data_IF_213296372721
#
_entry.id   IF_213296372721
#
_cell.length_a   1.000
_cell.length_b   1.000
_cell.length_c   1.000
_cell.angle_alpha   90.00
_cell.angle_beta   90.00
_cell.angle_gamma   90.00
#
_symmetry.space_group_name_H-M   'P 1'
#
loop_
_entity.id
_entity.type
_entity.pdbx_description
1 polymer ?
#
# COMPACT_ATOMS: atom_id res chain seq x y z
N UNK A 1 8.47 8.55 -8.08
CA UNK A 1 7.06 8.55 -8.22
C UNK A 1 6.06 9.05 -6.92
N UNK A 2 5.44 9.71 -7.31
CA UNK A 2 4.43 10.61 -6.50
C UNK A 2 4.03 10.16 -5.10
N UNK A 3 3.74 10.40 -3.86
CA UNK A 3 3.13 9.59 -2.41
C UNK A 3 1.97 9.21 -2.58
N UNK A 4 0.89 10.10 -3.62
CA UNK A 4 -0.69 9.55 -3.67
C UNK A 4 -0.66 8.61 -4.73
N UNK A 5 0.57 7.94 -5.33
CA UNK A 5 0.64 6.86 -6.30
C UNK A 5 0.85 5.46 -5.55
N UNK A 6 1.71 5.86 -4.82
CA UNK A 6 2.43 5.00 -3.31
C UNK A 6 1.17 4.88 -2.18
N UNK A 7 0.42 5.57 -1.95
CA UNK A 7 -0.79 5.34 -1.11
C UNK A 7 -1.71 4.38 -1.71
N UNK A 8 -2.57 4.39 -2.85
CA UNK A 8 -2.91 3.59 -3.89
C UNK A 8 -2.63 2.61 -3.54
N UNK A 9 -1.29 1.86 -3.89
CA UNK A 9 -1.20 0.72 -3.63
C UNK A 9 -0.91 0.33 -2.80
N UNK A 10 -0.49 0.09 -1.40
CA UNK A 10 -0.96 -0.04 0.04
C UNK A 10 -2.05 -0.11 0.17
N UNK A 11 -3.29 0.13 -0.19
CA UNK A 11 -4.88 -0.03 0.21
C UNK A 11 -4.88 -1.10 -0.38
N UNK A 12 -4.44 -1.86 -1.55
CA UNK A 12 -4.49 -3.31 -2.25
C UNK A 12 -3.70 -4.12 -1.21
N UNK A 13 -2.90 -3.86 -0.31
CA UNK A 13 -2.04 -4.58 0.90
C UNK A 13 -2.94 -4.53 2.05
N UNK A 14 -3.52 -2.94 2.34
CA UNK A 14 -4.22 -3.40 3.34
C UNK A 14 -5.88 -4.05 3.16
N UNK A 15 -6.25 -4.20 2.41
CA UNK A 15 -8.10 -4.69 2.09
C UNK A 15 -8.08 -6.04 1.43
N UNK A 16 -7.34 -6.20 0.03
CA UNK A 16 -7.19 -7.48 -0.40
C UNK A 16 -6.67 -8.89 0.14
N UNK A 17 -5.19 -8.82 0.92
CA UNK A 17 -4.80 -9.62 1.50
C UNK A 17 -5.37 -10.52 2.90
N UNK A 18 -6.72 -10.14 2.65
CA UNK A 18 -7.61 -11.15 3.82
C UNK A 18 -8.04 -12.34 3.58
N UNK A 19 -8.13 -12.61 2.53
CA UNK A 19 -8.04 -13.84 1.91
C UNK A 19 -6.83 -14.91 1.33
N UNK A 20 -5.86 -14.69 1.66
CA UNK A 20 -4.66 -15.20 1.81
C UNK A 20 -3.42 -15.64 2.53
N UNK A 21 -4.04 -14.85 3.57
CA UNK A 21 -3.15 -15.29 5.45
C UNK A 21 -4.47 -15.81 5.97
N UNK A 22 -3.75 -16.37 7.17
CA UNK A 22 -5.18 -16.13 8.47
C UNK A 22 -4.63 -15.05 8.90
N UNK A 23 -5.40 -14.83 9.64
CA UNK A 23 -5.29 -12.89 9.78
C UNK A 23 -4.70 -12.48 11.49
N UNK A 24 -4.37 -11.82 12.25
CA UNK A 24 -5.65 -11.17 13.08
C UNK A 24 -5.72 -10.79 14.68
N UNK A 25 -5.17 -9.35 14.04
CA UNK A 25 -4.62 -8.63 15.84
C UNK A 25 -3.31 -9.18 16.62
N UNK A 26 -3.30 -7.69 17.80
CA UNK A 26 -2.32 -7.98 18.98
C UNK A 26 -2.68 -6.98 20.51
N UNK A 27 -1.74 -6.84 21.22
CA UNK A 27 -2.20 -5.37 22.19
C UNK A 27 -0.35 -5.23 22.62
N UNK A 28 -0.79 -4.63 23.99
CA UNK A 28 -0.25 -2.96 24.17
C UNK A 28 0.31 -2.18 24.82
N UNK A 29 0.65 -0.89 24.92
CA UNK A 29 1.29 -0.10 26.27
C UNK A 29 1.47 0.93 26.01
N UNK A 30 1.59 2.18 26.89
CA UNK A 30 1.69 3.89 25.89
C UNK A 30 2.40 4.84 27.09
N UNK A 31 2.59 6.13 26.51
CA UNK A 31 2.65 7.23 27.23
C UNK A 31 3.84 8.23 26.51
N UNK A 32 3.28 9.65 26.50
CA UNK A 32 4.16 10.56 25.97
C UNK A 32 3.28 12.14 26.87
N UNK A 33 3.63 13.47 26.37
CA UNK A 33 3.94 14.32 25.84
C UNK A 33 5.05 15.75 25.86
N UNK A 34 5.38 17.08 25.22
CA UNK A 34 5.33 18.56 25.45
C UNK A 34 6.58 19.18 25.95
N UNK A 35 7.17 20.64 25.71
CA UNK A 35 5.79 21.66 25.01
C UNK A 35 6.75 22.98 24.40
N UNK A 36 5.78 23.88 23.93
CA UNK A 36 6.18 25.36 23.43
C UNK A 36 7.03 26.06 24.08
N UNK A 37 7.01 27.41 23.46
CA UNK A 37 7.13 28.53 21.94
C UNK A 37 6.97 29.53 22.35
N UNK A 38 7.57 30.37 20.45
CA UNK A 38 7.27 32.06 20.68
C UNK A 38 8.08 33.05 20.62
N UNK A 39 8.07 34.59 20.18
CA UNK A 39 7.71 35.36 19.41
C UNK A 39 8.14 36.30 19.02
N UNK A 40 7.98 37.75 18.92
CA UNK A 40 7.50 38.41 17.28
C UNK A 40 7.75 40.05 17.25
N UNK A 41 8.32 40.47 15.97
CA UNK A 41 8.32 42.03 15.11
C UNK A 41 7.26 42.58 15.92
N UNK A 42 7.30 44.11 15.32
CA UNK A 42 7.79 45.06 14.09
C UNK A 42 7.83 46.60 14.35
N UNK A 43 7.53 47.54 13.22
CA UNK A 43 7.01 48.96 12.89
C UNK A 43 6.98 49.17 11.22
N UNK A 44 6.64 50.09 11.08
CA UNK A 44 6.26 50.18 9.56
C UNK A 44 6.15 51.71 8.70
N UNK A 45 7.40 52.36 8.57
CA UNK A 45 7.43 53.93 7.37
C UNK A 45 8.98 53.39 7.39
N UNK A 46 10.39 53.49 7.89
CA UNK A 46 11.44 53.07 7.52
C UNK A 46 11.57 51.45 6.65
N UNK A 47 11.13 50.61 7.51
CA UNK A 47 9.79 49.99 7.60
C UNK A 47 8.38 50.49 6.58
N UNK A 48 9.01 50.92 5.37
CA UNK A 48 8.43 51.26 4.09
C UNK A 48 9.01 50.06 2.75
N UNK A 49 10.17 50.58 3.31
CA UNK A 49 11.19 49.73 2.82
C UNK A 49 11.47 48.54 3.51
N UNK A 50 11.60 48.29 4.85
CA UNK A 50 11.05 46.95 5.30
C UNK A 50 10.15 46.86 5.81
N UNK A 51 9.06 47.27 4.99
CA UNK A 51 7.32 46.64 5.17
C UNK A 51 7.49 45.56 3.82
N UNK A 52 8.49 45.78 2.60
CA UNK A 52 9.14 45.03 2.06
C UNK A 52 9.72 44.09 2.36
N UNK A 53 10.91 44.51 3.05
CA UNK A 53 11.79 43.77 3.50
C UNK A 53 11.77 42.91 4.90
N UNK A 54 10.89 43.40 5.59
CA UNK A 54 10.50 42.71 7.23
C UNK A 54 9.03 41.78 6.70
N UNK A 55 8.63 42.09 5.63
CA UNK A 55 7.23 41.30 5.03
C UNK A 55 8.13 40.23 4.13
N UNK A 56 8.77 40.20 3.56
CA UNK A 56 9.64 39.30 2.97
C UNK A 56 11.18 38.41 4.20
N UNK A 57 11.03 39.03 4.80
CA UNK A 57 11.93 38.38 5.92
C UNK A 57 10.87 37.29 7.07
N UNK A 58 9.23 37.57 7.37
CA UNK A 58 8.81 37.63 7.74
C UNK A 58 7.80 36.13 6.79
N UNK A 59 7.78 36.62 5.29
CA UNK A 59 7.53 35.32 4.87
C UNK A 59 8.48 34.08 4.76
N UNK A 60 9.39 34.31 4.23
CA UNK A 60 10.75 33.78 4.74
C UNK A 60 11.06 33.16 5.50
N UNK A 61 10.77 33.33 6.60
CA UNK A 61 10.82 32.69 8.21
C UNK A 61 9.93 31.92 8.26
N UNK A 62 8.07 32.36 7.65
CA UNK A 62 7.29 31.77 7.82
C UNK A 62 7.93 30.01 6.82
N UNK A 63 8.30 30.22 5.49
CA UNK A 63 8.42 29.05 4.53
C UNK A 63 9.49 28.57 4.99
N UNK A 64 10.52 28.84 5.97
CA UNK A 64 11.58 27.92 6.67
C UNK A 64 11.14 27.43 7.72
N UNK A 65 9.64 27.49 8.20
CA UNK A 65 8.84 26.69 9.18
C UNK A 65 7.94 26.12 8.28
N UNK A 66 7.94 26.02 7.25
CA UNK A 66 6.68 25.71 6.44
C UNK A 66 5.02 25.55 6.76
N UNK A 67 5.04 27.47 6.96
CA UNK A 67 3.78 27.64 6.86
C UNK A 67 3.86 28.60 5.73
N UNK A 68 3.59 28.12 4.84
CA UNK A 68 2.83 28.82 3.57
C UNK A 68 1.70 29.56 3.45
N UNK A 69 0.93 29.35 4.22
CA UNK A 69 -0.28 30.25 4.24
C UNK A 69 -0.24 31.25 5.28
N UNK A 70 0.76 31.71 6.51
CA UNK A 70 0.86 32.35 7.42
C UNK A 70 1.68 33.77 6.54
N UNK A 71 2.76 32.63 5.27
CA UNK A 71 3.59 33.56 4.21
C UNK A 71 3.11 34.21 3.39
N UNK A 72 1.76 33.50 3.05
CA UNK A 72 0.91 34.36 1.82
C UNK A 72 0.33 35.45 2.53
N UNK A 73 -0.46 35.65 3.73
CA UNK A 73 -1.20 35.95 4.39
C UNK A 73 -0.35 37.58 5.06
N UNK A 74 0.87 37.48 4.96
CA UNK A 74 1.26 38.49 5.44
C UNK A 74 2.20 39.12 3.95
N UNK A 75 1.99 38.48 2.56
CA UNK A 75 2.53 38.88 1.63
C UNK A 75 1.29 39.70 0.88
N UNK A 76 0.41 38.72 0.43
CA UNK A 76 -0.84 39.33 -0.36
C UNK A 76 -1.43 40.47 0.01
N UNK A 77 -1.83 41.10 1.60
CA UNK A 77 -2.43 42.31 1.66
C UNK A 77 -0.99 43.73 1.01
N UNK A 78 -0.25 43.23 0.60
CA UNK A 78 0.66 44.47 0.17
C UNK A 78 0.28 44.18 -1.50
N UNK A 79 0.07 43.17 -2.20
CA UNK A 79 0.52 42.98 -3.83
C UNK A 79 0.05 44.65 -3.95
N UNK A 80 -1.10 45.41 -3.98
CA UNK A 80 -1.85 46.49 -4.60
C UNK A 80 -0.67 47.61 -4.25
N UNK A 81 0.25 47.53 -3.57
CA UNK A 81 1.12 48.49 -3.05
C UNK A 81 2.93 48.20 -3.71
N UNK A 82 3.31 46.72 -4.01
CA UNK A 82 4.40 45.78 -4.01
C UNK A 82 4.37 45.26 -5.11
N UNK A 83 3.14 45.07 -6.14
CA UNK A 83 3.72 44.49 -7.46
C UNK A 83 3.97 45.12 -8.36
N UNK A 84 4.92 44.37 -9.30
CA UNK A 84 6.07 45.14 -10.45
C UNK A 84 7.30 45.06 -9.33
N UNK A 85 7.54 45.01 -7.99
CA UNK A 85 9.11 44.57 -7.70
C UNK A 85 9.49 43.02 -7.47
N UNK A 86 10.23 42.60 -8.43
CA UNK A 86 10.54 41.33 -8.75
C UNK A 86 11.47 40.54 -7.90
N UNK A 87 11.26 40.78 -6.16
CA UNK A 87 11.53 39.87 -5.82
C UNK A 87 10.63 39.55 -4.65
N UNK A 88 9.07 40.61 -4.37
CA UNK A 88 8.31 40.81 -3.63
C UNK A 88 7.67 40.09 -4.50
N UNK A 89 7.49 40.27 -5.93
CA UNK A 89 6.32 39.31 -6.79
C UNK A 89 7.06 37.70 -7.00
N UNK A 90 8.05 37.33 -6.63
CA UNK A 90 8.40 35.66 -7.00
C UNK A 90 8.31 35.35 -5.29
N UNK A 91 8.34 36.06 -4.18
CA UNK A 91 7.88 35.11 -3.31
C UNK A 91 6.27 35.29 -2.92
N UNK A 92 5.99 36.00 -3.31
CA UNK A 92 4.39 36.48 -3.52
C UNK A 92 4.00 35.02 -4.32
N UNK A 93 4.37 34.85 -5.51
CA UNK A 93 4.41 33.83 -6.51
C UNK A 93 4.68 32.12 -5.66
N UNK A 94 6.03 32.26 -5.00
CA UNK A 94 5.98 30.78 -4.35
C UNK A 94 4.86 30.84 -3.32
N UNK A 95 4.25 31.81 -2.37
CA UNK A 95 3.47 30.85 -1.12
C UNK A 95 2.34 31.04 -1.37
N UNK A 96 2.15 31.90 -2.67
CA UNK A 96 0.31 31.43 -3.46
C UNK A 96 0.27 30.40 -4.18
N UNK A 97 1.32 29.67 -4.94
CA UNK A 97 1.18 28.20 -4.99
C UNK A 97 0.90 27.25 -4.02
N UNK A 98 2.54 27.62 -2.87
CA UNK A 98 2.16 26.56 -1.94
C UNK A 98 0.78 26.31 -1.04
N UNK A 99 0.39 27.65 -0.74
CA UNK A 99 -1.52 27.82 -0.14
C UNK A 99 -2.56 27.74 -1.09
N UNK A 100 -2.38 27.19 -2.29
CA UNK A 100 -3.23 26.93 -3.33
C UNK A 100 -4.12 28.00 -3.65
N UNK A 101 -3.35 29.42 -3.69
CA UNK A 101 -3.75 30.44 -4.56
C UNK A 101 -3.32 30.57 -6.02
N UNK A 102 -3.54 29.58 -6.51
CA UNK A 102 -2.75 29.42 -7.77
C UNK A 102 -2.82 30.57 -8.90
N UNK A 103 -4.06 31.17 -8.89
CA UNK A 103 -4.24 32.24 -9.65
C UNK A 103 -3.15 33.67 -9.25
N UNK A 104 -3.56 34.45 -8.12
CA UNK A 104 -2.06 35.15 -7.49
C UNK A 104 -0.99 34.81 -8.11
N UNK A 105 -0.86 33.18 -7.29
CA UNK A 105 0.80 32.73 -7.95
C UNK A 105 0.93 32.84 -9.75
N UNK A 106 0.11 32.40 -10.25
CA UNK A 106 0.31 32.98 -11.90
C UNK A 106 0.66 34.29 -12.66
N UNK A 107 -0.24 35.26 -11.34
CA UNK A 107 0.09 36.71 -12.13
C UNK A 107 1.33 37.00 -11.27
N UNK A 108 2.05 37.02 -9.59
CA UNK A 108 2.84 37.17 -9.39
C UNK A 108 4.02 36.85 -10.25
N UNK A 109 4.21 35.55 -10.15
CA UNK A 109 5.23 34.68 -11.05
C UNK A 109 5.61 35.21 -12.58
N UNK A 110 4.53 35.27 -13.46
CA UNK A 110 4.10 36.19 -14.64
C UNK A 110 5.44 37.71 -14.39
N UNK A 111 4.52 38.41 -13.53
CA UNK A 111 5.48 39.87 -13.42
C UNK A 111 6.93 39.71 -12.99
N UNK A 112 7.49 39.16 -11.80
CA UNK A 112 8.50 38.45 -11.94
C UNK A 112 9.47 38.41 -12.69
N UNK A 113 8.84 37.41 -14.03
CA UNK A 113 9.64 36.33 -15.09
C UNK A 113 9.81 38.05 -16.27
N UNK A 114 8.71 38.98 -16.35
CA UNK A 114 9.03 39.75 -17.10
C UNK A 114 10.05 40.79 -16.87
N UNK A 115 9.97 40.72 -15.31
CA UNK A 115 11.18 41.64 -14.50
C UNK A 115 12.31 41.31 -14.66
N UNK A 116 12.79 40.20 -14.37
CA UNK A 116 14.01 39.49 -14.79
C UNK A 116 13.84 37.81 -15.90
N UNK A 117 13.67 38.41 -16.68
CA UNK A 117 13.70 37.01 -17.91
C UNK A 117 14.78 36.22 -18.40
N UNK A 118 15.53 36.34 -17.43
CA UNK A 118 17.02 35.09 -17.33
C UNK A 118 16.71 34.65 -16.00
N UNK A 119 16.02 34.95 -15.11
CA UNK A 119 16.20 34.37 -13.74
C UNK A 119 15.16 32.66 -13.59
N UNK A 120 16.18 31.49 -13.92
CA UNK A 120 15.99 30.09 -14.05
C UNK A 120 15.12 29.78 -12.94
N UNK A 121 15.08 30.24 -11.49
CA UNK A 121 14.11 29.88 -10.01
C UNK A 121 12.72 30.68 -10.66
N UNK A 122 12.42 31.91 -11.43
CA UNK A 122 11.16 32.35 -11.69
C UNK A 122 10.63 31.89 -12.22
N UNK A 123 11.25 31.22 -13.37
CA UNK A 123 10.82 30.56 -14.70
C UNK A 123 10.78 28.94 -14.07
N UNK A 124 11.26 28.66 -13.46
CA UNK A 124 11.18 27.16 -12.84
C UNK A 124 9.96 27.05 -12.29
N UNK A 125 9.41 27.64 -11.07
CA UNK A 125 8.24 28.37 -10.39
C UNK A 125 6.94 28.67 -11.46
N UNK A 126 6.84 29.30 -11.89
CA UNK A 126 6.10 29.49 -12.83
C UNK A 126 5.63 28.65 -13.44
N UNK A 127 6.70 27.46 -14.13
CA UNK A 127 6.45 26.08 -15.06
C UNK A 127 5.53 25.38 -14.11
N UNK A 128 6.51 24.94 -12.67
CA UNK A 128 5.00 24.77 -11.54
C UNK A 128 4.17 24.58 -11.43
N UNK A 129 3.65 26.38 -11.54
CA UNK A 129 2.53 26.36 -11.09
C UNK A 129 1.54 26.14 -12.58
N UNK A 130 2.08 26.77 -13.03
CA UNK A 130 1.62 26.48 -15.27
C UNK A 130 1.28 24.66 -14.83
N UNK A 131 1.60 23.63 -14.26
CA UNK A 131 1.44 22.78 -14.22
C UNK A 131 0.47 22.21 -12.75
N UNK A 132 0.41 22.84 -12.12
CA UNK A 132 -0.65 22.79 -10.71
C UNK A 132 -1.84 23.73 -11.77
N UNK A 133 -1.90 24.42 -12.03
CA UNK A 133 -3.20 24.92 -13.02
C UNK A 133 -3.55 23.72 -14.09
N UNK A 134 -3.04 23.27 -14.57
CA UNK A 134 -3.17 22.40 -15.51
C UNK A 134 -3.02 22.26 -16.97
N UNK A 135 -2.23 23.70 -17.02
CA UNK A 135 -1.63 24.60 -18.21
C UNK A 135 -0.37 23.79 -18.60
N UNK A 136 -0.77 22.14 -18.97
CA UNK A 136 0.32 21.64 -19.52
C UNK A 136 1.08 22.09 -20.83
N UNK A 137 1.09 22.58 -21.59
CA UNK A 137 2.13 23.11 -22.57
C UNK A 137 2.70 24.59 -22.12
N UNK A 138 2.10 25.26 -21.18
CA UNK A 138 2.95 26.14 -20.89
C UNK A 138 4.09 26.03 -19.86
N UNK A 139 3.27 25.06 -18.82
CA UNK A 139 4.34 23.97 -18.12
C UNK A 139 5.61 23.18 -18.82
N UNK A 140 5.48 22.88 -20.25
CA UNK A 140 6.56 22.81 -20.87
C UNK A 140 7.26 23.71 -21.16
N UNK A 141 6.49 24.36 -22.03
CA UNK A 141 8.06 25.53 -22.46
C UNK A 141 8.33 26.58 -21.58
N UNK A 142 8.19 26.38 -20.69
CA UNK A 142 9.19 27.26 -18.86
C UNK A 142 9.91 26.23 -18.46
N UNK A 143 9.61 24.77 -18.12
CA UNK A 143 10.29 23.98 -17.53
C UNK A 143 11.35 23.60 -18.76
N UNK A 144 11.44 23.52 -20.06
CA UNK A 144 12.17 23.32 -21.00
C UNK A 144 12.69 24.64 -21.15
N UNK A 145 12.75 25.81 -21.31
CA UNK A 145 13.20 27.28 -20.96
C UNK A 145 14.57 27.15 -19.70
N UNK A 146 14.22 26.65 -18.93
CA UNK A 146 15.09 26.43 -17.57
C UNK A 146 16.33 25.18 -18.16
N UNK A 147 15.21 24.38 -18.48
CA UNK A 147 16.53 23.06 -18.98
C UNK A 147 17.59 23.82 -19.98
N UNK A 148 17.18 24.54 -21.04
CA UNK A 148 18.20 24.79 -21.91
C UNK A 148 19.10 25.68 -21.05
N UNK A 149 19.10 26.50 -20.27
CA UNK A 149 20.27 26.73 -18.81
C UNK A 149 20.98 26.53 -18.60
N UNK A 150 21.87 27.30 -17.52
CA UNK A 150 22.32 26.56 -16.73
C UNK A 150 22.24 26.46 -15.57
N UNK A 151 21.73 24.82 -14.98
CA UNK A 151 21.09 23.99 -14.03
C UNK A 151 21.60 23.54 -13.18
N UNK A 152 21.74 23.96 -11.94
CA UNK A 152 22.46 23.33 -10.93
C UNK A 152 21.80 21.69 -10.90
N UNK A 153 22.93 20.83 -10.58
CA UNK A 153 22.47 18.90 -10.65
C UNK A 153 21.48 18.65 -10.07
N UNK A 154 21.30 19.12 -9.00
CA UNK A 154 20.35 19.18 -8.01
C UNK A 154 19.00 19.04 -8.53
N UNK A 155 18.53 20.19 -9.52
CA UNK A 155 17.32 20.69 -10.10
C UNK A 155 17.09 19.77 -11.47
N UNK A 156 18.31 19.26 -11.99
CA UNK A 156 17.79 18.74 -13.17
C UNK A 156 16.61 17.43 -13.42
N UNK A 157 17.02 16.75 -12.19
CA UNK A 157 16.29 15.53 -11.96
C UNK A 157 14.72 15.67 -11.53
N UNK A 158 14.40 16.95 -11.28
CA UNK A 158 12.99 17.95 -10.70
C UNK A 158 12.39 17.99 -11.89
N UNK A 159 13.12 18.86 -12.81
CA UNK A 159 12.73 19.41 -14.21
C UNK A 159 11.94 18.11 -14.79
N UNK A 160 13.43 16.94 -15.03
CA UNK A 160 12.87 15.83 -15.70
C UNK A 160 11.46 15.20 -15.28
N UNK A 161 11.89 15.24 -13.56
CA UNK A 161 9.89 14.51 -13.14
C UNK A 161 9.10 15.03 -13.60
N UNK A 162 9.23 16.30 -13.92
CA UNK A 162 7.63 17.18 -14.34
C UNK A 162 7.69 17.11 -16.00
N UNK A 163 8.81 17.38 -16.63
CA UNK A 163 8.26 16.98 -17.91
C UNK A 163 7.67 15.87 -18.19
N UNK A 164 8.07 14.45 -17.79
CA UNK A 164 7.70 13.06 -17.77
C UNK A 164 6.33 13.02 -17.29
N UNK A 165 5.90 14.09 -16.34
CA UNK A 165 4.53 14.16 -15.50
C UNK A 165 3.52 14.94 -16.69
N UNK A 166 4.16 15.62 -17.54
CA UNK A 166 3.57 16.44 -18.76
C UNK A 166 3.06 15.71 -19.98
N UNK A 167 4.10 14.59 -20.26
CA UNK A 167 4.38 14.25 -21.19
C UNK A 167 3.81 12.79 -21.25
N UNK A 168 3.17 12.04 -19.99
CA UNK A 168 1.81 11.06 -19.55
C UNK A 168 0.92 11.67 -19.98
N UNK A 169 0.49 10.79 -20.80
CA UNK A 169 -0.46 11.24 -21.95
C UNK A 169 -1.57 11.80 -20.91
N UNK A 170 -2.77 13.23 -21.71
CA UNK A 170 -3.77 13.15 -21.34
C UNK A 170 -5.18 11.99 -21.90
N UNK A 171 -5.90 11.72 -20.63
CA UNK A 171 -6.81 10.79 -20.93
C UNK A 171 -6.44 9.25 -21.90
N UNK A 172 -5.75 8.76 -20.86
CA UNK A 172 -5.77 7.33 -21.11
C UNK A 172 -6.39 6.18 -20.47
N UNK A 173 -7.53 6.59 -21.12
CA UNK A 173 -8.66 5.97 -20.03
C UNK A 173 -8.15 4.59 -19.89
N UNK A 174 -7.88 3.48 -20.68
CA UNK A 174 -7.35 2.16 -20.85
C UNK A 174 -6.15 2.44 -20.32
N UNK A 175 -5.64 1.35 -19.14
CA UNK A 175 -4.07 1.45 -18.97
C UNK A 175 -3.90 -0.31 -19.12
N UNK A 176 -2.88 -0.85 -19.03
CA UNK A 176 -2.72 -2.15 -18.77
C UNK A 176 -1.38 -1.88 -18.51
N UNK A 177 -1.28 -3.32 -17.58
CA UNK A 177 -0.26 -3.42 -16.71
C UNK A 177 0.12 -5.27 -16.53
N UNK A 178 1.06 -5.60 -16.78
CA UNK A 178 1.50 -7.44 -16.71
C UNK A 178 2.65 -7.34 -15.65
N UNK A 179 3.03 -8.47 -15.38
CA UNK A 179 4.56 -9.07 -14.96
C UNK A 179 4.58 -10.90 -15.16
N UNK A 180 5.99 -10.84 -15.12
CA UNK A 180 6.39 -12.55 -14.56
C UNK A 180 7.52 -12.38 -14.04
N UNK A 181 7.40 -13.77 -12.94
CA UNK A 181 8.31 -13.91 -11.57
C UNK A 181 8.87 -15.29 -11.65
N UNK A 182 10.02 -15.05 -11.65
CA UNK A 182 10.71 -16.55 -10.83
C UNK A 182 11.35 -16.36 -9.37
N UNK A 183 11.22 -16.99 -8.84
CA UNK A 183 11.14 -17.37 -7.63
C UNK A 183 12.10 -18.14 -7.02
N UNK A 184 12.87 -18.90 -6.21
CA UNK A 184 13.62 -20.15 -5.53
C UNK A 184 13.43 -19.57 -3.87
N UNK A 185 13.56 -21.10 -3.00
CA UNK A 185 13.44 -20.73 -1.64
C UNK A 185 13.45 -22.13 -1.02
N UNK A 186 13.67 -21.93 0.50
CA UNK A 186 13.38 -22.81 1.29
C UNK A 186 12.44 -22.90 2.29
N UNK A 187 11.09 -23.90 2.21
CA UNK A 187 10.36 -23.84 3.18
C UNK A 187 10.83 -24.88 4.29
N UNK A 188 10.86 -24.17 5.92
CA UNK A 188 10.46 -25.58 6.70
C UNK A 188 9.14 -26.28 7.23
N UNK A 189 8.05 -25.99 6.04
CA UNK A 189 7.08 -27.03 6.36
C UNK A 189 5.92 -26.36 5.17
N UNK A 190 6.57 -27.31 4.12
CA UNK A 190 5.91 -27.20 2.80
C UNK A 190 3.94 -27.47 3.07
N UNK A 191 3.73 -28.45 4.02
CA UNK A 191 2.38 -28.80 4.21
C UNK A 191 1.93 -27.99 5.68
N UNK A 192 2.22 -27.10 6.26
CA UNK A 192 1.98 -26.72 7.29
C UNK A 192 1.34 -27.76 8.29
N UNK A 193 2.00 -28.68 8.32
CA UNK A 193 1.72 -29.66 9.51
C UNK A 193 2.24 -29.60 11.07
N UNK A 194 1.72 -30.51 11.79
CA UNK A 194 2.69 -30.00 13.04
C UNK A 194 4.29 -30.43 13.31
N UNK A 195 4.78 -29.84 14.38
CA UNK A 195 6.31 -30.29 15.09
C UNK A 195 6.29 -31.23 15.60
N UNK A 196 4.77 -31.86 16.31
CA UNK A 196 5.13 -33.28 16.89
C UNK A 196 5.24 -34.30 16.14
N UNK A 197 5.98 -35.14 16.96
CA UNK A 197 5.88 -36.89 16.60
C UNK A 197 4.96 -37.55 17.09
N UNK A 198 4.52 -37.41 17.74
CA UNK A 198 3.23 -38.32 18.25
C UNK A 198 2.24 -37.18 18.60
N UNK A 199 0.69 -37.73 18.70
CA UNK A 199 -0.54 -37.29 19.09
C UNK A 199 -1.19 -38.24 20.56
N UNK A 200 -1.41 -37.50 21.40
CA UNK A 200 -2.82 -38.33 22.12
C UNK A 200 -3.93 -37.77 21.49
N UNK A 201 -5.12 -39.01 21.71
CA UNK A 201 -5.92 -39.11 21.16
C UNK A 201 -7.22 -39.08 22.61
N UNK A 202 -7.69 -38.23 22.99
CA UNK A 202 -8.54 -37.85 23.96
C UNK A 202 -10.12 -38.95 24.05
N UNK A 203 -10.04 -39.11 23.33
CA UNK A 203 -11.59 -39.96 22.46
C UNK A 203 -11.24 -41.65 22.74
N UNK A 204 -10.35 -41.71 22.31
CA UNK A 204 -9.75 -43.03 22.50
C UNK A 204 -9.11 -43.08 23.85
N UNK A 205 -9.57 -42.75 25.10
CA UNK A 205 -8.63 -43.01 26.19
C UNK A 205 -7.69 -42.14 26.52
N UNK A 206 -7.22 -41.53 25.44
CA UNK A 206 -5.66 -40.66 25.58
C UNK A 206 -4.67 -41.58 24.73
N UNK A 207 -5.01 -42.61 24.02
CA UNK A 207 -4.34 -43.46 23.21
C UNK A 207 -3.45 -42.33 22.24
N UNK A 208 -2.02 -42.79 22.54
CA UNK A 208 -0.96 -42.38 21.46
C UNK A 208 -0.68 -42.49 20.49
N UNK A 209 -0.82 -42.05 19.26
CA UNK A 209 -0.50 -42.11 17.84
C UNK A 209 0.77 -41.58 18.07
N UNK A 210 2.05 -42.11 16.87
CA UNK A 210 3.33 -41.99 16.15
C UNK A 210 2.81 -41.66 14.69
N UNK A 211 3.01 -39.99 14.36
CA UNK A 211 2.49 -39.59 12.92
C UNK A 211 3.68 -39.73 11.87
N UNK A 212 3.13 -40.31 11.00
CA UNK A 212 3.49 -40.58 9.40
C UNK A 212 5.03 -39.72 9.58
N UNK A 213 5.53 -39.27 8.26
CA UNK A 213 6.68 -38.44 7.60
C UNK A 213 5.95 -37.61 7.05
N UNK A 214 4.47 -37.62 6.76
CA UNK A 214 3.48 -36.56 6.12
C UNK A 214 2.79 -35.78 6.07
N UNK A 215 1.96 -36.71 7.71
CA UNK A 215 1.63 -35.77 8.65
C UNK A 215 2.45 -34.74 9.75
N UNK A 216 3.05 -34.44 9.32
CA UNK A 216 4.29 -34.04 9.96
C UNK A 216 5.11 -32.68 9.45
N UNK A 217 5.68 -31.39 9.93
CA UNK A 217 6.22 -30.50 8.92
C UNK A 217 7.39 -30.66 8.35
N UNK A 218 7.15 -30.94 7.03
CA UNK A 218 8.02 -31.30 5.86
C UNK A 218 9.28 -30.53 4.93
N UNK A 219 10.28 -30.25 5.23
CA UNK A 219 11.21 -28.94 5.08
C UNK A 219 11.66 -28.84 3.53
N UNK A 220 11.42 -28.51 2.36
CA UNK A 220 11.94 -28.67 1.44
C UNK A 220 12.48 -27.16 0.51
N UNK A 221 12.88 -27.96 -0.09
CA UNK A 221 13.05 -26.43 -1.36
C UNK A 221 12.46 -26.76 -2.51
N UNK A 222 12.01 -25.41 -3.05
CA UNK A 222 11.25 -24.80 -4.29
C UNK A 222 11.47 -24.51 -4.91
N UNK A 223 11.27 -24.32 -6.39
CA UNK A 223 11.05 -23.36 -7.49
C UNK A 223 9.61 -22.87 -8.08
N UNK A 224 9.79 -21.98 -7.74
CA UNK A 224 8.16 -21.41 -8.10
C UNK A 224 8.17 -20.50 -9.56
N UNK A 225 7.29 -20.60 -10.20
CA UNK A 225 6.34 -19.65 -11.15
C UNK A 225 5.44 -18.42 -11.25
N UNK A 226 5.42 -17.24 -11.41
CA UNK A 226 4.05 -16.57 -11.64
C UNK A 226 3.66 -15.78 -12.37
N UNK A 227 2.59 -15.06 -12.74
CA UNK A 227 2.64 -14.06 -13.92
C UNK A 227 1.22 -13.54 -13.76
N UNK A 228 1.18 -12.46 -14.41
CA UNK A 228 -0.41 -11.29 -13.71
C UNK A 228 -0.65 -11.06 -15.09
N UNK A 229 -1.93 -10.32 -15.61
CA UNK A 229 -2.18 -9.52 -16.44
C UNK A 229 -3.60 -8.59 -15.63
N UNK A 230 -3.05 -7.28 -15.70
CA UNK A 230 -4.25 -6.43 -15.31
C UNK A 230 -4.47 -5.21 -16.43
N UNK A 231 -6.17 -4.74 -16.20
CA UNK A 231 -6.45 -3.51 -16.62
C UNK A 231 -6.95 -2.69 -16.49
N UNK A 232 -7.25 -1.60 -16.77
CA UNK A 232 -7.79 -0.25 -15.70
C UNK A 232 -8.64 0.60 -16.76
N UNK A 233 -9.68 0.72 -16.79
CA UNK A 233 -10.63 1.54 -17.59
C UNK A 233 -11.31 3.01 -17.39
N UNK A 234 -10.96 3.65 -17.63
CA UNK A 234 -11.94 4.67 -16.70
C UNK A 234 -13.41 5.20 -17.82
N UNK A 235 -14.08 4.54 -17.36
CA UNK A 235 -15.81 4.64 -17.99
C UNK A 235 -15.72 6.23 -18.25
N UNK A 236 -15.86 6.83 -16.81
CA UNK A 236 -16.00 8.55 -16.89
C UNK A 236 -14.60 8.84 -15.71
N UNK A 237 -15.02 10.16 -15.53
CA UNK A 237 -13.78 10.60 -14.59
C UNK A 237 -14.34 10.13 -13.22
N UNK A 238 -15.26 9.95 -12.90
CA UNK A 238 -15.92 8.98 -12.15
C UNK A 238 -15.79 7.64 -11.34
N UNK A 239 -15.97 7.23 -12.23
CA UNK A 239 -16.22 5.53 -12.82
C UNK A 239 -15.17 5.01 -13.58
N UNK A 240 -14.12 4.51 -12.74
CA UNK A 240 -13.24 3.37 -13.41
C UNK A 240 -13.45 1.98 -12.87
N UNK A 241 -13.24 0.67 -13.86
CA UNK A 241 -13.16 -0.16 -13.74
C UNK A 241 -11.63 -0.74 -14.07
N UNK A 242 -12.06 -1.51 -13.47
CA UNK A 242 -10.54 -2.71 -13.65
C UNK A 242 -10.32 -4.36 -13.68
N UNK A 243 -10.14 -4.89 -14.42
CA UNK A 243 -9.82 -6.30 -14.16
C UNK A 243 -8.26 -7.15 -14.28
N UNK A 244 -8.14 -8.28 -13.05
CA UNK A 244 -6.83 -8.87 -13.15
C UNK A 244 -7.36 -10.15 -13.30
N UNK A 245 -6.45 -10.96 -14.52
CA UNK A 245 -7.56 -11.99 -14.82
C UNK A 245 -6.37 -13.34 -15.13
N UNK A 246 -5.14 -13.03 -15.03
CA UNK A 246 -4.74 -14.15 -15.39
C UNK A 246 -3.07 -14.12 -14.41
N UNK A 247 -3.30 -13.63 -13.23
CA UNK A 247 -2.73 -13.91 -12.00
C UNK A 247 -2.39 -15.32 -11.77
N UNK A 248 -1.42 -16.34 -12.24
CA UNK A 248 -1.22 -17.66 -12.07
C UNK A 248 -0.11 -17.87 -11.37
N UNK A 249 -0.17 -18.65 -10.57
CA UNK A 249 0.89 -19.40 -9.75
C UNK A 249 0.95 -20.51 -9.70
N UNK A 250 2.41 -20.98 -9.83
CA UNK A 250 3.09 -22.34 -9.61
C UNK A 250 4.13 -23.06 -8.82
N UNK A 251 4.15 -23.52 -7.75
CA UNK A 251 4.93 -23.80 -6.80
C UNK A 251 5.43 -24.62 -7.08
N UNK A 252 6.35 -25.74 -6.86
CA UNK A 252 6.97 -26.82 -7.16
C UNK A 252 8.61 -27.46 -5.95
N UNK A 253 8.09 -28.35 -5.24
CA UNK A 253 8.82 -29.07 -4.25
C UNK A 253 9.93 -29.79 -4.39
N UNK A 254 10.86 -29.60 -4.07
CA UNK A 254 11.93 -30.90 -3.86
C UNK A 254 11.64 -32.02 -3.09
N UNK A 255 12.24 -33.36 -3.19
CA UNK A 255 11.93 -34.50 -2.80
C UNK A 255 10.58 -35.15 -2.20
N UNK A 256 10.56 -35.31 -0.57
CA UNK A 256 9.65 -36.28 -0.29
C UNK A 256 8.22 -35.09 0.02
N UNK A 257 8.42 -32.97 -0.81
CA UNK A 257 6.93 -32.43 -0.40
C UNK A 257 6.64 -32.30 -1.59
N UNK A 258 6.36 -33.28 -2.63
CA UNK A 258 6.13 -33.07 -3.96
C UNK A 258 4.75 -33.29 -4.06
N UNK A 259 3.94 -33.93 -3.24
CA UNK A 259 2.91 -34.18 -2.55
C UNK A 259 1.68 -32.62 -2.02
N UNK A 260 2.83 -31.82 -1.92
CA UNK A 260 2.37 -30.72 -1.78
C UNK A 260 2.56 -29.60 -2.80
N UNK A 261 3.36 -29.20 -4.05
CA UNK A 261 2.87 -29.05 -4.96
C UNK A 261 1.89 -28.48 -5.45
N UNK A 262 2.00 -27.33 -5.90
CA UNK A 262 0.49 -25.58 -5.10
C UNK A 262 0.37 -24.95 -7.36
N UNK A 263 -0.41 -25.42 -7.27
CA UNK A 263 -0.77 -23.88 -8.45
C UNK A 263 -2.32 -23.18 -8.12
N UNK A 264 -2.42 -22.25 -8.64
CA UNK A 264 -3.59 -21.75 -8.28
C UNK A 264 -3.66 -20.40 -10.06
N UNK A 265 -4.71 -20.18 -10.15
CA UNK A 265 -5.25 -18.48 -10.76
C UNK A 265 -5.87 -17.99 -10.03
N UNK A 266 -6.03 -16.38 -10.02
CA UNK A 266 -6.64 -15.89 -9.44
C UNK A 266 -7.44 -15.27 -10.74
N UNK A 267 -8.88 -14.56 -10.62
CA UNK A 267 -9.10 -13.37 -11.19
C UNK A 267 -9.62 -12.40 -10.53
N UNK A 268 -10.01 -11.19 -10.60
CA UNK A 268 -10.09 -10.45 -9.98
C UNK A 268 -10.94 -9.57 -11.42
N UNK A 269 -11.98 -8.75 -10.74
CA UNK A 269 -12.95 -7.67 -11.77
C UNK A 269 -13.65 -6.52 -10.35
N UNK A 270 -13.44 -5.35 -10.60
CA UNK A 270 -13.88 -3.98 -9.71
C UNK A 270 -13.87 -2.86 -10.44
N UNK A 271 -14.78 -2.07 -9.81
CA UNK A 271 -15.40 -0.98 -10.42
C UNK A 271 -15.03 0.23 -8.74
N UNK A 272 -14.57 1.39 -9.24
CA UNK A 272 -14.26 2.59 -8.37
C UNK A 272 -15.28 3.90 -8.68
N UNK A 273 -16.14 4.00 -7.79
CA UNK A 273 -17.11 5.59 -7.89
C UNK A 273 -15.81 6.48 -7.07
N UNK A 274 -15.80 7.81 -8.11
CA UNK A 274 -14.34 9.24 -7.56
C UNK A 274 -15.48 9.52 -7.33
N UNK A 275 -15.70 10.06 -5.75
CA UNK A 275 -16.89 11.47 -5.46
C UNK A 275 -16.01 12.41 -4.19
N UNK A 276 -15.23 13.29 -4.70
CA UNK A 276 -14.49 14.48 -3.86
C UNK A 276 -12.99 13.42 -3.59
N UNK A 277 -13.04 13.83 -1.61
CA UNK A 277 -11.84 12.76 -1.14
C UNK A 277 -12.68 11.36 -0.99
N UNK A 278 -13.77 10.61 -1.40
CA UNK A 278 -14.11 9.69 -1.18
C UNK A 278 -14.18 8.75 -2.37
N UNK A 279 -13.87 7.20 -2.49
CA UNK A 279 -13.51 6.68 -3.27
C UNK A 279 -14.28 5.28 -2.64
N UNK A 280 -15.88 5.06 -3.44
CA UNK A 280 -16.72 3.74 -3.15
C UNK A 280 -16.20 2.90 -4.52
N UNK A 281 -15.32 1.36 -4.10
CA UNK A 281 -15.51 0.26 -4.57
C UNK A 281 -15.66 -0.87 -4.42
N UNK A 282 -16.13 -1.84 -5.51
CA UNK A 282 -16.87 -2.89 -5.10
C UNK A 282 -15.91 -4.31 -6.30
N UNK A 283 -15.54 -4.97 -5.56
CA UNK A 283 -14.74 -6.24 -6.08
C UNK A 283 -15.00 -7.49 -5.93
N UNK A 284 -15.18 -8.18 -7.17
CA UNK A 284 -15.66 -9.70 -7.12
C UNK A 284 -13.93 -10.44 -7.48
N UNK A 285 -13.81 -11.16 -6.84
CA UNK A 285 -12.45 -12.20 -7.21
C UNK A 285 -12.51 -13.93 -6.95
N UNK A 286 -12.29 -14.23 -7.86
CA UNK A 286 -12.47 -15.89 -7.89
C UNK A 286 -10.94 -16.29 -7.75
N UNK A 287 -10.84 -17.29 -7.06
CA UNK A 287 -9.31 -18.53 -7.24
C UNK A 287 -9.88 -19.81 -7.04
N UNK A 288 -9.17 -20.39 -8.39
CA UNK A 288 -8.95 -22.38 -8.07
C UNK A 288 -7.60 -22.16 -7.53
N UNK A 289 -7.17 -23.59 -6.81
CA UNK A 289 -5.93 -24.22 -5.87
C UNK A 289 -5.79 -25.45 -6.10
N UNK A 290 -5.26 -25.67 -6.53
CA UNK A 290 -4.91 -27.29 -6.93
C UNK A 290 -3.74 -27.48 -5.87
N UNK A 291 -3.67 -28.65 -5.70
CA UNK A 291 -2.65 -29.43 -4.79
C UNK A 291 -2.74 -31.07 -4.94
N UNK A 292 -1.27 -31.25 -5.56
CA UNK A 292 -0.32 -32.23 -6.28
C UNK A 292 -1.12 -32.36 -7.56
N UNK A 293 -1.47 -31.40 -7.89
CA UNK A 293 -2.18 -31.48 -9.36
C UNK A 293 -3.50 -31.77 -9.11
N UNK A 294 -4.44 -32.03 -8.07
CA UNK A 294 -6.08 -32.88 -7.61
C UNK A 294 -6.27 -30.92 -7.62
N UNK A 295 -7.37 -30.92 -7.92
CA UNK A 295 -8.36 -29.86 -7.70
C UNK A 295 -8.45 -29.34 -5.93
N UNK A 296 -8.50 -28.47 -5.26
CA UNK A 296 -8.12 -28.92 -3.49
C UNK A 296 -8.99 -27.78 -4.00
N UNK A 297 -9.53 -26.30 -3.95
CA UNK A 297 -10.10 -25.17 -3.36
C UNK A 297 -10.59 -24.09 -4.07
N UNK A 298 -11.93 -24.01 -4.33
CA UNK A 298 -12.27 -22.41 -5.23
C UNK A 298 -12.97 -21.74 -3.97
N UNK A 299 -12.34 -20.28 -4.15
CA UNK A 299 -12.85 -19.01 -3.80
C UNK A 299 -14.14 -18.12 -4.54
N UNK A 300 -15.02 -17.45 -3.97
CA UNK A 300 -15.93 -16.79 -4.79
C UNK A 300 -16.06 -15.50 -3.99
N UNK A 301 -14.92 -14.48 -3.85
CA UNK A 301 -15.33 -13.28 -2.68
C UNK A 301 -15.80 -12.12 -3.44
N UNK A 302 -16.56 -11.52 -2.70
CA UNK A 302 -17.00 -10.50 -2.60
C UNK A 302 -16.63 -9.16 -1.92
N UNK A 303 -15.59 -8.35 -2.32
CA UNK A 303 -15.47 -7.02 -1.08
C UNK A 303 -16.15 -5.70 -1.51
N UNK A 304 -16.68 -4.89 -1.08
CA UNK A 304 -17.42 -3.57 -0.75
C UNK A 304 -16.32 -2.80 0.24
N UNK A 305 -15.48 -1.48 -0.46
CA UNK A 305 -14.60 -0.64 0.37
C UNK A 305 -15.74 0.67 0.47
N UNK A 306 -15.37 1.67 1.52
CA UNK A 306 -15.46 3.35 0.87
C UNK A 306 -14.01 3.57 1.53
N UNK A 307 -13.50 3.81 1.03
CA UNK A 307 -12.15 5.38 1.46
C UNK A 307 -12.26 6.45 1.45
N UNK A 308 -11.57 7.19 2.55
CA UNK A 308 -12.02 8.39 2.43
C UNK A 308 -10.32 9.21 2.43
N UNK A 309 -9.99 10.24 1.47
CA UNK A 309 -8.92 11.18 1.86
C UNK A 309 -8.97 12.13 3.03
N UNK A 310 -8.46 12.06 4.10
CA UNK A 310 -7.97 13.21 5.10
C UNK A 310 -7.27 13.71 4.82
N UNK A 311 -6.63 14.24 3.86
CA UNK A 311 -5.55 15.12 3.88
C UNK A 311 -4.21 15.26 4.56
N UNK A 312 -2.83 15.61 4.12
CA UNK A 312 -1.80 15.10 4.55
C UNK A 312 -1.46 13.94 4.25
N UNK A 313 -1.72 13.08 3.11
CA UNK A 313 -1.35 11.89 2.67
C UNK A 313 -1.45 10.80 3.83
N UNK A 314 -2.93 10.99 4.44
CA UNK A 314 -3.72 10.40 5.28
C UNK A 314 -4.67 10.11 4.64
N UNK A 315 -5.31 8.50 4.60
CA UNK A 315 -6.45 8.07 4.04
C UNK A 315 -7.22 6.86 5.11
N UNK A 316 -8.26 7.28 5.59
CA UNK A 316 -8.85 6.20 5.90
C UNK A 316 -10.07 5.12 5.06
N UNK A 317 -10.09 3.92 5.57
CA UNK A 317 -11.00 3.15 4.59
C UNK A 317 -12.61 2.17 5.44
N UNK A 318 -13.38 1.87 5.39
CA UNK A 318 -14.33 0.16 6.13
C UNK A 318 -14.54 -0.25 4.37
N UNK A 319 -14.36 -1.32 5.00
CA UNK A 319 -14.84 -2.57 4.22
C UNK A 319 -15.93 -3.64 5.20
N UNK A 320 -16.44 -4.52 3.73
CA UNK A 320 -16.68 -5.50 4.23
C UNK A 320 -16.74 -6.53 3.38
N UNK A 321 -16.38 -7.66 3.61
CA UNK A 321 -15.83 -9.11 2.40
C UNK A 321 -16.87 -9.95 2.70
N UNK A 322 -17.28 -10.91 1.83
CA UNK A 322 -18.12 -12.32 1.80
C UNK A 322 -17.38 -12.99 0.77
N UNK A 323 -16.78 -14.45 1.03
CA UNK A 323 -16.07 -15.23 0.28
C UNK A 323 -16.81 -16.63 0.98
N UNK A 324 -17.52 -17.16 -0.03
CA UNK A 324 -17.67 -18.85 0.14
C UNK A 324 -16.47 -19.84 -0.30
N UNK A 325 -15.85 -19.91 0.76
CA UNK A 325 -14.61 -21.27 0.74
C UNK A 325 -15.38 -22.57 0.15
N UNK A 326 -14.83 -23.41 -0.44
CA UNK A 326 -15.44 -24.67 -1.09
C UNK A 326 -13.93 -25.06 -1.74
N UNK A 327 -14.13 -26.42 -0.90
CA UNK A 327 -13.27 -28.02 -0.72
C UNK A 327 -13.05 -28.97 -1.48
N UNK A 328 -12.92 -29.13 -2.94
CA UNK A 328 -12.94 -30.28 -3.57
C UNK A 328 -12.93 -31.64 -2.75
N UNK A 329 -13.60 -32.85 -2.89
CA UNK A 329 -13.53 -34.19 -2.67
C UNK A 329 -13.35 -34.05 -0.49
N UNK A 330 -13.53 -32.96 -0.17
CA UNK A 330 -13.30 -32.56 1.33
C UNK A 330 -14.99 -31.63 1.49
N UNK A 331 -15.80 -31.99 0.93
CA UNK A 331 -17.01 -30.75 1.27
C UNK A 331 -17.43 -30.39 2.84
N UNK A 332 -16.96 -31.02 3.40
CA UNK A 332 -17.28 -31.42 4.88
C UNK A 332 -15.68 -29.66 5.77
N UNK A 333 -15.66 -29.58 4.83
CA UNK A 333 -14.57 -27.85 4.93
C UNK A 333 -15.26 -26.52 4.75
N UNK A 334 -16.47 -26.82 3.61
CA UNK A 334 -17.12 -26.15 3.25
C UNK A 334 -17.44 -25.08 4.22
N UNK A 335 -17.32 -23.74 4.06
CA UNK A 335 -17.67 -22.27 5.26
C UNK A 335 -17.93 -21.20 4.27
N UNK A 336 -18.69 -20.00 4.64
CA UNK A 336 -18.64 -18.78 4.06
C UNK A 336 -18.41 -18.08 5.16
N UNK A 337 -17.31 -17.36 4.65
CA UNK A 337 -16.42 -16.37 5.36
C UNK A 337 -16.99 -14.88 5.23
N UNK A 338 -17.59 -14.45 6.29
CA UNK A 338 -17.99 -12.99 5.95
C UNK A 338 -17.26 -11.94 7.03
N UNK A 339 -16.44 -11.12 6.67
CA UNK A 339 -15.75 -10.15 7.57
C UNK A 339 -16.15 -8.41 7.18
N UNK A 340 -16.12 -7.68 8.39
CA UNK A 340 -16.24 -6.16 8.30
C UNK A 340 -14.90 -5.78 8.75
N UNK A 341 -14.28 -4.80 8.40
CA UNK A 341 -13.42 -4.16 8.75
C UNK A 341 -13.15 -2.89 8.65
N UNK A 342 -11.99 -2.02 9.27
CA UNK A 342 -11.44 -0.88 8.93
C UNK A 342 -9.93 -0.35 8.60
N UNK A 343 -9.51 0.48 7.63
CA UNK A 343 -8.05 0.59 7.50
C UNK A 343 -7.80 1.99 7.88
N UNK A 344 -6.38 2.24 7.78
CA UNK A 344 -5.38 3.79 8.10
C UNK A 344 -4.42 3.53 7.12
N UNK A 345 -3.95 4.27 6.12
CA UNK A 345 -2.72 4.62 4.97
C UNK A 345 -1.89 5.75 5.13
N UNK A 346 -1.09 5.79 6.11
CA UNK A 346 -0.17 7.43 6.05
C UNK A 346 0.59 7.25 5.12
N UNK A 347 0.83 8.30 4.16
CA UNK A 347 2.50 8.51 3.51
C UNK A 347 2.98 9.57 4.48
N UNK A 348 4.92 9.80 4.77
CA UNK A 348 5.64 10.73 5.11
C UNK A 348 6.34 10.76 4.39
N UNK A 349 5.55 11.92 3.33
CA UNK A 349 6.18 12.65 2.27
C UNK A 349 7.35 13.80 2.86
N UNK A 350 7.40 14.07 3.89
CA UNK A 350 8.49 14.84 4.67
C UNK A 350 9.48 14.20 5.44
N UNK A 351 9.84 12.72 4.89
CA UNK A 351 10.51 12.47 5.72
C UNK A 351 11.53 11.41 4.52
N UNK A 352 12.79 11.03 4.42
CA UNK A 352 13.64 10.58 3.56
C UNK A 352 13.25 9.37 3.40
N UNK A 353 12.79 8.90 1.75
CA UNK A 353 12.49 8.41 1.37
C UNK A 353 10.76 7.49 1.21
N UNK A 354 10.30 8.97 1.70
CA UNK A 354 9.19 9.24 1.45
C UNK A 354 8.30 7.98 2.27
N UNK A 355 8.13 7.02 3.33
CA UNK A 355 7.53 5.59 3.61
C UNK A 355 5.80 5.71 3.42
N UNK A 356 5.62 4.53 3.18
CA UNK A 356 3.93 4.70 3.66
C UNK A 356 4.07 3.43 4.66
N UNK A 357 3.19 4.03 5.56
CA UNK A 357 2.62 2.33 6.54
C UNK A 357 0.85 2.44 6.62
N UNK A 358 0.62 1.62 6.94
CA UNK A 358 -0.83 0.71 6.88
C UNK A 358 -1.07 0.08 8.35
N UNK A 359 -2.23 0.75 8.81
CA UNK A 359 -2.82 -0.73 9.53
C UNK A 359 -4.45 -0.98 8.71
N UNK A 360 -4.35 -2.02 9.68
CA UNK A 360 -5.99 -2.43 9.33
C UNK A 360 -6.44 -3.35 10.23
N UNK A 361 -8.09 -3.25 10.42
CA UNK A 361 -8.24 -4.15 11.57
C UNK A 361 -9.94 -4.64 10.91
N UNK A 362 -10.92 -5.75 11.40
CA UNK A 362 -11.45 -6.37 10.80
C UNK A 362 -12.17 -7.20 12.08
N UNK A 363 -13.46 -7.75 11.82
CA UNK A 363 -13.73 -9.07 12.62
C UNK A 363 -15.18 -9.72 11.49
N UNK A 364 -15.55 -10.42 12.29
CA UNK A 364 -16.34 -11.79 11.44
C UNK A 364 -16.64 -13.42 11.76
N UNK A 365 -17.24 -13.88 11.17
CA UNK A 365 -17.44 -14.94 11.07
C UNK A 365 -17.07 -16.08 10.13
N UNK A 366 -16.61 -17.04 10.39
CA UNK A 366 -17.02 -18.36 9.31
C UNK A 366 -18.16 -19.66 9.35
N UNK A 367 -19.15 -19.19 8.26
CA UNK A 367 -20.42 -20.04 9.05
C UNK A 367 -20.45 -21.37 8.03
N UNK A 368 -20.64 -22.75 8.80
CA UNK A 368 -20.66 -23.91 7.79
C UNK A 368 -21.90 -23.71 7.29
N UNK A 369 -21.77 -24.78 5.77
CA UNK A 369 -22.62 -24.62 4.64
C UNK A 369 -23.51 -25.52 4.49
N UNK A 370 -22.90 -26.44 6.04
CA UNK A 370 -24.05 -27.75 6.27
C UNK A 370 -23.82 -28.61 7.22
N UNK A 371 -24.24 -29.31 8.03
CA UNK A 371 -23.99 -29.47 9.36
C UNK A 371 -22.88 -30.36 8.91
N UNK A 372 -22.20 -31.11 8.32
CA UNK A 372 -21.25 -32.11 8.55
C UNK A 372 -19.89 -31.13 8.12
N UNK A 373 -19.73 -29.35 8.02
CA UNK A 373 -18.97 -28.52 8.31
C UNK A 373 -18.87 -27.93 9.38
N UNK A 374 -20.17 -27.92 10.21
CA UNK A 374 -19.86 -27.93 11.84
C UNK A 374 -18.90 -27.21 12.25
N UNK A 375 -17.85 -28.13 12.84
CA UNK A 375 -16.67 -28.48 12.84
C UNK A 375 -15.41 -27.27 12.27
N UNK A 376 -15.82 -26.62 11.57
CA UNK A 376 -15.05 -25.75 10.91
C UNK A 376 -16.04 -24.19 11.39
N UNK A 377 -17.01 -24.00 11.78
CA UNK A 377 -17.88 -22.63 12.14
C UNK A 377 -16.63 -22.40 13.12
N UNK A 378 -16.60 -20.95 13.24
CA UNK A 378 -15.53 -20.23 13.85
C UNK A 378 -16.01 -18.70 13.78
N UNK A 379 -15.77 -18.08 15.16
CA UNK A 379 -15.65 -16.41 14.88
C UNK A 379 -13.85 -16.25 15.02
N UNK A 380 -14.08 -15.01 14.28
CA UNK A 380 -12.65 -14.17 14.07
C UNK A 380 -12.89 -12.86 14.66
N UNK A 381 -11.47 -12.57 15.10
CA UNK A 381 -11.20 -10.72 14.85
C UNK A 381 -9.59 -10.65 14.70
N UNK A 382 -9.90 -9.94 13.50
CA UNK A 382 -8.11 -9.19 12.58
C UNK A 382 -7.88 -7.96 12.98
N UNK A 383 -6.13 -8.13 12.93
CA UNK A 383 -5.59 -7.17 12.64
C UNK A 383 -4.07 -7.47 12.09
N UNK A 384 -3.59 -6.24 11.24
CA UNK A 384 -2.55 -6.25 10.59
C UNK A 384 -1.68 -4.77 10.64
N UNK A 385 -0.45 -4.78 10.45
CA UNK A 385 0.34 -3.25 10.33
C UNK A 385 1.45 -3.85 9.48
N UNK A 386 2.16 -2.79 8.57
CA UNK A 386 2.78 -3.13 7.70
C UNK A 386 3.44 -1.88 6.72
N UNK A 387 4.00 -1.63 5.72
CA UNK A 387 4.65 -0.34 5.50
C UNK A 387 6.25 -0.81 4.33
N UNK A 388 6.38 0.47 3.33
CA UNK A 388 7.04 0.18 2.23
C UNK A 388 7.79 1.56 2.66
N UNK A 389 9.35 1.51 2.40
CA UNK A 389 10.56 2.53 2.13
C UNK A 389 11.09 2.55 1.47
N UNK A 390 11.36 3.66 0.58
CA UNK A 390 12.22 3.96 -0.93
C UNK A 390 13.43 3.95 0.22
N UNK A 391 14.65 3.48 0.54
CA UNK A 391 15.74 3.72 0.88
C UNK A 391 16.64 4.15 0.42
N UNK A 392 16.72 3.91 -1.16
CA UNK A 392 17.26 4.33 -1.98
C UNK A 392 16.32 4.74 -3.59
N UNK A 393 16.35 5.64 -4.40
CA UNK A 393 15.86 5.51 -5.34
C UNK A 393 15.03 4.23 -6.16
N UNK A 394 16.00 2.87 -6.39
CA UNK A 394 16.25 2.25 -7.18
C UNK A 394 15.99 0.80 -6.10
N UNK A 395 15.81 1.10 -4.52
CA UNK A 395 15.98 0.36 -3.01
C UNK A 395 14.19 0.33 -2.18
N UNK A 396 13.67 -0.31 -2.09
CA UNK A 396 12.19 -0.68 -1.37
C UNK A 396 12.40 -1.58 -0.02
N UNK A 397 12.60 -1.28 0.81
CA UNK A 397 12.57 -2.27 2.14
C UNK A 397 10.93 -1.96 2.87
N UNK A 398 10.40 -3.36 2.64
CA UNK A 398 8.88 -3.87 3.14
C UNK A 398 8.89 -4.69 4.29
N UNK A 399 7.57 -4.57 4.64
CA UNK A 399 7.29 -5.49 6.38
C UNK A 399 5.69 -5.30 5.90
N UNK A 400 5.35 -6.90 7.27
CA UNK A 400 3.48 -6.52 7.05
C UNK A 400 3.49 -7.49 8.33
N UNK A 401 3.21 -7.40 9.54
CA UNK A 401 2.85 -8.29 10.64
C UNK A 401 0.94 -8.86 10.98
N UNK A 402 0.95 -9.85 11.14
CA UNK A 402 -0.61 -9.79 11.63
C UNK A 402 -0.55 -11.25 12.37
N UNK A 403 -0.60 -11.52 13.79
CA UNK A 403 -0.99 -12.30 14.44
C UNK A 403 -2.55 -12.86 14.92
N UNK A 404 -2.76 -13.72 14.38
CA UNK A 404 -4.63 -13.98 14.84
C UNK A 404 -5.06 -14.59 15.92
N UNK A 405 -6.36 -14.23 15.94
CA UNK A 405 -7.66 -15.61 16.84
C UNK A 405 -8.89 -15.80 16.12
N UNK A 406 -8.80 -17.14 16.52
CA UNK A 406 -10.46 -18.08 15.95
C UNK A 406 -10.61 -18.62 17.01
N UNK A 407 -11.75 -18.55 16.90
CA UNK A 407 -12.75 -19.50 18.34
C UNK A 407 -13.28 -20.20 17.39
N UNK A 408 -13.49 -21.43 17.11
CA UNK A 408 -14.37 -22.49 16.99
C UNK A 408 -15.83 -22.64 17.89
N UNK A 409 -16.98 -22.62 16.95
CA UNK A 409 -18.53 -22.68 17.53
C UNK A 409 -18.46 -24.45 17.49
N UNK A 410 -17.38 -25.43 17.75
CA UNK A 410 -17.71 -26.68 18.22
C UNK A 410 -17.26 -27.25 18.88
N UNK A 411 -16.97 -28.37 19.91
CA UNK A 411 -16.33 -29.65 20.57
C UNK A 411 -15.64 -30.28 19.67
N UNK A 412 -13.96 -30.36 19.53
CA UNK A 412 -13.71 -31.32 18.72
C UNK A 412 -13.93 -33.38 18.86
N UNK A 413 -14.77 -33.51 18.37
CA UNK A 413 -15.05 -34.87 18.73
C UNK A 413 -13.61 -36.19 19.14
N UNK A 414 -12.62 -35.69 18.57
CA UNK A 414 -11.54 -36.65 18.68
C UNK A 414 -10.19 -36.12 19.98
N UNK A 415 -10.26 -34.82 20.34
CA UNK A 415 -9.30 -34.11 21.39
C UNK A 415 -10.74 -33.85 22.37
N UNK A 416 -11.94 -34.12 22.67
CA UNK A 416 -12.67 -33.24 23.26
C UNK A 416 -12.31 -31.66 23.77
N UNK A 417 -12.27 -30.87 23.02
CA UNK A 417 -11.72 -29.74 23.57
C UNK A 417 -12.19 -28.61 22.09
N UNK A 418 -13.12 -27.37 22.81
CA UNK A 418 -13.28 -26.18 21.37
C UNK A 418 -11.53 -25.97 21.48
N UNK A 419 -11.69 -25.77 19.81
CA UNK A 419 -10.46 -25.46 18.45
C UNK A 419 -10.69 -24.02 19.10
N UNK A 420 -9.14 -23.46 19.67
CA UNK A 420 -8.98 -22.00 19.58
C UNK A 420 -6.90 -21.74 18.81
N UNK A 421 -7.11 -20.90 18.11
CA UNK A 421 -6.57 -20.70 16.61
C UNK A 421 -5.61 -19.47 16.97
N UNK A 422 -4.55 -19.38 17.75
CA UNK A 422 -3.56 -18.27 17.31
C UNK A 422 -2.78 -18.41 16.37
N UNK A 423 -2.80 -17.17 15.23
CA UNK A 423 -1.63 -17.24 14.25
C UNK A 423 -0.65 -16.06 14.39
N UNK A 424 0.29 -15.89 13.55
CA UNK A 424 1.37 -15.28 13.65
C UNK A 424 2.24 -15.47 12.42
N UNK A 425 1.89 -14.12 11.31
CA UNK A 425 2.05 -14.11 10.00
C UNK A 425 3.17 -12.85 10.11
N UNK A 426 4.56 -13.00 9.71
CA UNK A 426 5.26 -11.78 9.53
C UNK A 426 5.88 -11.74 7.91
N UNK A 427 6.16 -11.28 7.24
CA UNK A 427 6.44 -10.70 5.57
C UNK A 427 7.52 -9.75 6.21
N UNK A 428 9.02 -9.93 5.66
CA UNK A 428 9.79 -8.36 5.40
C UNK A 428 10.51 -9.28 3.93
N UNK A 429 10.89 -7.85 3.07
CA UNK A 429 12.05 -8.03 2.16
C UNK A 429 12.71 -7.14 1.64
N UNK A 430 13.43 -7.15 0.72
CA UNK A 430 13.89 -5.83 0.21
C UNK A 430 14.34 -6.09 -1.07
N UNK A 431 13.59 -5.21 -1.99
CA UNK A 431 13.44 -5.03 -3.16
C UNK A 431 14.44 -3.93 -4.11
N UNK A 432 15.31 -4.70 -4.35
CA UNK A 432 16.72 -4.34 -5.48
C UNK A 432 16.25 -4.00 -7.22
N UNK A 433 15.79 -2.66 -7.65
CA UNK A 433 15.46 -2.44 -8.89
C UNK A 433 16.46 -2.04 -10.03
N UNK A 434 16.94 -3.31 -10.23
CA UNK A 434 18.59 -3.62 -11.45
C UNK A 434 18.09 -2.42 -12.62
N UNK A 435 16.57 -2.95 -12.79
CA UNK A 435 15.86 -1.56 -14.02
C UNK A 435 15.00 -1.19 -13.27
N UNK A 436 14.05 -0.35 -13.87
CA UNK A 436 12.48 0.85 -14.15
C UNK A 436 11.53 -1.09 -13.84
N UNK A 437 11.88 -2.13 -14.62
CA UNK A 437 11.19 -2.76 -15.20
C UNK A 437 11.46 -4.23 -14.31
N UNK A 438 12.68 -4.30 -13.85
CA UNK A 438 13.18 -5.75 -13.01
C UNK A 438 13.79 -5.37 -12.00
N UNK A 439 13.25 -6.49 -11.08
CA UNK A 439 13.77 -6.20 -9.79
C UNK A 439 14.38 -7.30 -9.10
N UNK A 440 15.22 -8.03 -8.06
CA UNK A 440 15.13 -8.70 -7.51
C UNK A 440 14.90 -8.65 -5.89
N UNK A 441 14.20 -9.26 -5.66
CA UNK A 441 13.83 -9.25 -3.90
C UNK A 441 14.31 -10.62 -3.20
N UNK A 442 15.45 -10.19 -2.38
CA UNK A 442 15.35 -11.54 -1.29
C UNK A 442 13.87 -10.76 -0.24
N UNK A 443 13.47 -12.17 0.38
CA UNK A 443 12.58 -12.18 1.31
C UNK A 443 12.08 -12.95 2.04
N UNK A 444 11.74 -12.82 3.51
CA UNK A 444 12.05 -13.74 4.10
C UNK A 444 10.02 -13.44 5.08
N UNK A 445 9.41 -15.44 4.88
CA UNK A 445 7.92 -14.97 5.36
C UNK A 445 7.98 -16.15 6.76
N UNK A 446 7.54 -15.59 8.10
CA UNK A 446 7.21 -16.45 8.95
C UNK A 446 5.90 -16.75 9.51
N UNK A 447 5.30 -17.83 9.84
CA UNK A 447 4.22 -18.41 10.08
C UNK A 447 3.98 -19.03 11.53
N UNK A 448 3.51 -19.20 12.40
CA UNK A 448 2.96 -19.77 14.06
C UNK A 448 1.71 -19.84 14.22
N UNK A 449 1.24 -20.60 13.58
CA UNK A 449 -0.30 -21.05 14.67
C UNK A 449 0.10 -21.80 15.76
N UNK A 450 -0.83 -21.61 16.96
CA UNK A 450 -0.67 -21.91 18.27
C UNK A 450 -2.47 -22.07 18.19
N UNK A 451 -2.40 -23.90 18.52
CA UNK A 451 -3.84 -24.29 18.61
C UNK A 451 -4.12 -25.06 19.65
N UNK A 452 -4.93 -25.09 20.63
CA UNK A 452 -5.43 -26.17 21.70
C UNK A 452 -5.70 -27.37 20.74
N UNK A 453 -5.74 -27.53 19.67
CA UNK A 453 -5.39 -29.29 18.95
C UNK A 453 -4.29 -29.10 18.34
N UNK A 454 -3.26 -29.94 18.83
CA UNK A 454 -2.18 -30.41 18.72
C UNK A 454 -2.02 -30.69 17.21
N UNK A 455 -2.78 -31.21 16.18
CA UNK A 455 -2.92 -31.24 14.52
C UNK A 455 -2.50 -29.81 14.44
N UNK A 456 -2.90 -28.65 14.41
CA UNK A 456 -3.25 -27.53 13.93
C UNK A 456 -2.05 -26.41 14.36
N UNK A 457 -1.12 -27.14 15.75
CA UNK A 457 0.13 -26.26 16.27
C UNK A 457 1.34 -26.39 15.34
N UNK A 458 1.78 -25.55 14.74
CA UNK A 458 3.09 -25.66 13.70
C UNK A 458 3.23 -24.49 13.47
N UNK A 459 4.83 -24.46 13.46
CA UNK A 459 5.20 -22.99 12.59
C UNK A 459 6.16 -23.23 10.89
N UNK A 460 6.17 -22.42 10.86
CA UNK A 460 7.02 -22.54 9.12
C UNK A 460 7.64 -21.11 8.99
N UNK A 461 8.92 -21.16 8.38
CA UNK A 461 9.90 -20.54 8.06
C UNK A 461 10.39 -20.31 6.17
N UNK A 462 9.66 -19.61 5.32
CA UNK A 462 9.85 -19.45 4.32
C UNK A 462 11.22 -18.25 3.95
N UNK A 463 12.23 -18.66 3.20
CA UNK A 463 13.28 -17.92 2.70
C UNK A 463 13.16 -17.87 1.05
N UNK A 464 13.29 -16.90 0.51
CA UNK A 464 12.92 -16.76 -1.49
C UNK A 464 13.43 -15.84 -1.76
N UNK A 465 13.96 -15.97 -2.90
CA UNK A 465 14.41 -15.03 -3.95
C UNK A 465 13.41 -15.21 -5.14
N UNK A 466 13.52 -13.93 -5.26
CA UNK A 466 12.49 -13.35 -6.04
C UNK A 466 12.64 -12.45 -7.29
N UNK A 467 12.56 -13.01 -8.77
CA UNK A 467 12.29 -12.00 -9.49
C UNK A 467 12.20 -11.60 -9.94
N UNK A 468 11.63 -10.31 -10.48
CA UNK A 468 9.96 -10.59 -11.29
C UNK A 468 10.09 -9.09 -12.62
N UNK A 469 9.73 -9.02 -13.22
CA UNK A 469 9.84 -8.25 -14.98
C UNK A 469 8.63 -7.80 -14.53
N UNK A 470 8.32 -6.09 -14.73
CA UNK A 470 6.55 -5.72 -14.79
C UNK A 470 6.93 -5.06 -15.78
N UNK A 471 6.16 -5.20 -17.03
CA UNK A 471 5.78 -4.23 -18.20
C UNK A 471 4.14 -3.55 -18.48
N UNK A 472 4.27 -2.63 -19.04
CA UNK A 472 3.09 -2.22 -19.46
C UNK A 472 3.10 -1.59 -20.84
#
# INVERSE_FOLDING_TARGET
MSVLSLCRSAFAAAALSAVLTGGAYASDGNGPPAAEARSSLPSDQFDSRNARDAAIRRARAFMHAKSPEEAYAVLAPLEGRLSGDSEYDYLLGIVAADSRHLDVAERALKRSAAARPGDGPTHLELARTYFLLGQRENARREFERVAAGDVPEGVRPVIQAYLNAIDAPVGVRTAWSGYVQGNFGRDTNANNATTNSSIAIPALGGLVFVLDGNARGTPANFGDVSGGLSVRHAVTDNLVISGGGADIDMRRYGGNARAFDQGSYMFQLGANWLSGPNNFGLQYANQHMWLDAESYRNLNGFTAQWTRDLGDSLQAAVFTQYTPLRYMGTNSRDVNRALGGASLVKGFASAYGAPVVYASMYAGRESPKDSNADAFGNHLWGGRVGGEWHVMPDQVLFSNVSFERRNYDTLDSMFLVERHDRQLDVRAGYSYFVTKAFSITPQYSFTRNRSTLTLYDYHRSVYEIVARYDFR
#
